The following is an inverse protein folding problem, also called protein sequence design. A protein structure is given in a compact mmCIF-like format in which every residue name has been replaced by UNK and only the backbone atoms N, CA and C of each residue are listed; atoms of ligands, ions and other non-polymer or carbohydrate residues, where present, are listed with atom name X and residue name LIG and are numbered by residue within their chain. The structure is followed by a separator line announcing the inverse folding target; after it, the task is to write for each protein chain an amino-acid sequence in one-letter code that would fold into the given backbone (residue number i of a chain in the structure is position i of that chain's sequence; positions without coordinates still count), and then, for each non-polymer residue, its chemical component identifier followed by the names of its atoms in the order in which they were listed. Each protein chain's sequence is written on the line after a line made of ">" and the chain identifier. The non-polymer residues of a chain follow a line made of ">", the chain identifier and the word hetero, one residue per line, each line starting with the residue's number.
data_IF_810281927184
#
_entry.id   IF_810281927184
#
_cell.length_a   1.000
_cell.length_b   1.000
_cell.length_c   1.000
_cell.angle_alpha   90.00
_cell.angle_beta   90.00
_cell.angle_gamma   90.00
#
_symmetry.space_group_name_H-M   'P 1'
#
loop_
_entity.id
_entity.type
_entity.pdbx_description
1 polymer ?
#
# COMPACT_ATOMS: atom_id res chain seq x y z
N UNK A 1 -53.93 -2.07 6.66
CA UNK A 1 -53.26 -2.96 5.98
C UNK A 1 -53.19 -2.95 4.90
N UNK A 2 -51.76 -2.69 4.27
CA UNK A 2 -51.08 -2.89 3.09
C UNK A 2 -50.02 -2.86 2.79
N UNK A 3 -49.56 -4.05 1.71
CA UNK A 3 -48.53 -5.06 1.32
C UNK A 3 -47.97 -3.40 0.35
N UNK A 4 -46.47 -3.63 0.92
CA UNK A 4 -45.39 -2.89 -0.22
C UNK A 4 -44.20 -3.69 -0.44
N UNK A 5 -43.85 -4.86 -1.72
CA UNK A 5 -42.88 -5.58 -1.64
C UNK A 5 -42.35 -4.04 -2.69
N UNK A 6 -40.77 -4.04 -1.90
CA UNK A 6 -40.00 -3.93 -3.27
C UNK A 6 -38.59 -4.11 -2.88
N UNK A 7 -38.44 -5.00 -4.11
CA UNK A 7 -37.35 -4.91 -4.67
C UNK A 7 -35.91 -5.56 -3.86
N UNK A 8 -36.06 -6.91 -4.08
CA UNK A 8 -34.64 -7.65 -4.08
C UNK A 8 -33.68 -7.44 -4.91
N UNK A 9 -33.73 -6.46 -5.84
CA UNK A 9 -32.47 -6.05 -6.78
C UNK A 9 -31.85 -4.84 -6.26
N UNK A 10 -31.97 -5.03 -5.11
CA UNK A 10 -30.79 -3.78 -4.50
C UNK A 10 -29.54 -5.18 -3.83
N UNK A 11 -29.99 -6.06 -3.39
CA UNK A 11 -28.90 -6.93 -3.59
C UNK A 11 -28.32 -7.16 -4.60
N UNK A 12 -28.81 -7.74 -5.69
CA UNK A 12 -28.00 -8.59 -7.33
C UNK A 12 -26.94 -7.25 -7.54
N UNK A 13 -26.95 -5.91 -7.19
CA UNK A 13 -26.17 -5.66 -7.79
C UNK A 13 -24.68 -5.12 -7.31
N UNK A 14 -24.41 -5.80 -6.00
CA UNK A 14 -23.36 -5.75 -5.42
C UNK A 14 -22.96 -6.83 -5.34
N UNK A 15 -22.81 -8.00 -6.08
CA UNK A 15 -22.76 -9.27 -6.28
C UNK A 15 -22.18 -9.25 -8.04
N UNK A 16 -22.51 -8.74 -9.08
CA UNK A 16 -21.98 -8.77 -10.07
C UNK A 16 -21.10 -7.97 -10.24
N UNK A 17 -21.13 -6.51 -9.62
CA UNK A 17 -20.22 -5.72 -9.70
C UNK A 17 -18.56 -6.29 -9.18
N UNK A 18 -18.30 -7.34 -8.65
CA UNK A 18 -16.93 -7.80 -8.27
C UNK A 18 -16.92 -9.05 -9.14
N UNK A 19 -17.72 -8.95 -9.81
CA UNK A 19 -17.45 -10.40 -10.74
C UNK A 19 -16.70 -10.10 -12.21
N UNK A 20 -15.95 -8.64 -12.56
CA UNK A 20 -15.12 -8.59 -13.29
C UNK A 20 -13.70 -7.39 -12.73
N UNK A 21 -13.17 -7.93 -11.66
CA UNK A 21 -11.76 -7.39 -11.66
C UNK A 21 -10.97 -8.36 -12.76
N UNK A 22 -10.88 -7.83 -13.36
CA UNK A 22 -9.90 -8.50 -14.65
C UNK A 22 -8.96 -9.32 -13.65
N UNK A 23 -8.42 -10.42 -14.21
CA UNK A 23 -7.37 -11.69 -13.66
C UNK A 23 -6.42 -10.56 -12.97
N UNK A 24 -5.64 -10.03 -13.94
CA UNK A 24 -4.44 -8.84 -13.44
C UNK A 24 -4.60 -7.80 -12.23
N UNK A 25 -6.30 -6.95 -12.10
CA UNK A 25 -6.48 -6.21 -10.85
C UNK A 25 -6.32 -7.27 -9.42
N UNK A 26 -6.54 -8.53 -10.04
CA UNK A 26 -6.62 -9.39 -8.57
C UNK A 26 -5.06 -9.78 -8.25
N UNK A 27 -4.50 -9.98 -8.96
CA UNK A 27 -2.93 -10.87 -9.17
C UNK A 27 -2.11 -9.69 -8.51
N UNK A 28 -3.06 -8.45 -8.40
CA UNK A 28 -1.77 -7.12 -7.63
C UNK A 28 -2.66 -6.80 -6.44
N UNK A 29 -4.00 -6.69 -6.68
CA UNK A 29 -4.14 -6.27 -5.33
C UNK A 29 -3.83 -7.06 -4.08
N UNK A 30 -4.04 -8.61 -3.83
CA UNK A 30 -3.81 -8.85 -2.69
C UNK A 30 -1.39 -7.91 -2.21
N UNK A 31 -0.95 -7.93 -3.11
CA UNK A 31 0.30 -7.20 -2.85
C UNK A 31 -0.02 -5.96 -2.76
N UNK A 32 -0.45 -5.23 -2.96
CA UNK A 32 -1.14 -3.76 -2.89
C UNK A 32 -1.62 -3.62 -1.46
N UNK A 33 -2.06 -4.30 -1.16
CA UNK A 33 -2.88 -4.78 0.51
C UNK A 33 -1.85 -4.60 1.88
N UNK A 34 -0.87 -5.75 1.11
CA UNK A 34 0.32 -5.69 2.34
C UNK A 34 0.76 -4.68 2.29
N UNK A 35 1.36 -3.74 1.95
CA UNK A 35 1.58 -2.02 1.54
C UNK A 35 0.94 -1.30 1.91
N UNK A 36 -0.11 -0.79 1.70
CA UNK A 36 -1.33 -0.02 2.36
C UNK A 36 -1.69 -0.72 3.77
N UNK A 37 -1.28 -1.53 4.08
CA UNK A 37 -1.61 -1.93 5.47
C UNK A 37 -0.02 -1.58 6.28
N UNK A 38 0.96 -1.71 6.00
CA UNK A 38 2.42 -1.56 6.46
C UNK A 38 2.50 0.19 6.21
N UNK A 39 1.64 0.81 5.62
CA UNK A 39 2.00 2.27 5.42
C UNK A 39 1.42 2.60 6.47
N UNK A 40 -0.28 2.01 6.99
CA UNK A 40 -1.39 2.38 7.83
C UNK A 40 -0.58 2.33 9.11
N UNK A 41 -0.06 0.90 9.41
CA UNK A 41 0.69 0.91 10.60
C UNK A 41 1.88 1.71 11.01
N UNK A 42 2.42 2.21 9.99
CA UNK A 42 3.47 3.30 10.20
C UNK A 42 2.92 4.45 10.99
N UNK A 43 1.76 5.24 10.31
CA UNK A 43 1.28 6.43 10.56
C UNK A 43 0.47 6.12 12.34
N UNK A 44 0.02 4.84 12.45
CA UNK A 44 -0.62 4.49 13.99
C UNK A 44 0.99 4.23 14.75
N UNK A 45 1.81 3.35 14.34
CA UNK A 45 2.91 3.55 15.11
C UNK A 45 3.69 4.92 15.58
N UNK A 46 3.87 5.92 14.62
CA UNK A 46 4.11 7.32 14.51
C UNK A 46 2.51 8.14 16.32
N UNK A 47 1.82 7.32 15.61
CA UNK A 47 0.70 8.20 16.54
C UNK A 47 0.64 7.67 18.11
N UNK A 48 0.95 6.95 18.32
CA UNK A 48 0.95 6.23 19.30
C UNK A 48 2.30 6.35 20.26
N UNK A 49 3.23 6.90 19.22
CA UNK A 49 4.87 6.75 20.17
C UNK A 49 5.52 5.45 20.75
N UNK A 50 5.14 4.46 19.59
CA UNK A 50 6.03 2.99 20.51
C UNK A 50 6.87 2.87 19.21
N UNK A 51 8.57 3.36 19.82
CA UNK A 51 9.42 2.68 19.16
C UNK A 51 9.25 1.48 18.63
N UNK A 52 9.17 0.52 19.04
CA UNK A 52 9.51 -0.87 18.88
C UNK A 52 8.14 -1.19 17.53
N UNK A 53 7.41 -0.89 17.36
CA UNK A 53 6.20 -1.01 16.59
C UNK A 53 6.90 -0.49 15.47
N UNK A 54 7.23 1.08 15.64
CA UNK A 54 7.94 1.87 14.39
C UNK A 54 8.86 0.77 14.06
N UNK A 55 9.95 0.38 14.76
CA UNK A 55 11.14 -0.05 13.84
C UNK A 55 10.44 -1.17 13.50
N UNK A 56 9.59 -2.10 13.79
CA UNK A 56 9.21 -3.54 13.12
C UNK A 56 7.95 -2.62 12.01
N UNK A 57 7.77 -1.98 11.93
CA UNK A 57 6.96 -1.62 10.67
C UNK A 57 7.70 -1.27 9.89
N UNK A 58 8.62 -0.43 10.22
CA UNK A 58 9.78 0.18 8.72
C UNK A 58 10.63 -0.92 8.61
N UNK A 59 10.63 -1.92 9.33
CA UNK A 59 11.45 -3.45 9.04
C UNK A 59 10.80 -4.29 7.86
N UNK A 60 9.23 -4.08 8.08
CA UNK A 60 8.29 -4.63 6.90
C UNK A 60 8.31 -4.33 5.35
N UNK A 61 8.41 -2.68 5.69
CA UNK A 61 8.66 -1.61 4.69
C UNK A 61 9.47 -1.66 3.25
N UNK A 62 11.14 -2.00 4.80
CA UNK A 62 11.91 -1.78 3.94
C UNK A 62 12.33 -3.35 3.27
N UNK A 63 11.75 -4.32 3.97
CA UNK A 63 11.74 -5.64 3.44
C UNK A 63 10.69 -6.11 2.35
N UNK A 64 9.78 -5.44 2.30
CA UNK A 64 8.53 -5.77 1.35
C UNK A 64 8.75 -6.16 -0.16
N UNK A 65 8.32 -6.82 -0.29
CA UNK A 65 8.75 -7.29 -1.97
C UNK A 65 7.44 -8.16 -2.61
N UNK A 66 7.32 -7.34 -3.44
CA UNK A 66 6.43 -7.75 -4.51
C UNK A 66 6.63 -9.96 -4.91
N UNK A 67 5.52 -10.49 -4.78
CA UNK A 67 5.79 -11.39 -4.78
C UNK A 67 5.27 -12.54 -6.06
N UNK A 68 5.45 -13.37 -6.37
CA UNK A 68 4.41 -14.29 -7.55
C UNK A 68 3.48 -15.11 -7.27
N UNK A 69 2.72 -15.13 -7.64
CA UNK A 69 1.74 -15.73 -6.69
C UNK A 69 1.02 -17.05 -8.27
N UNK A 70 1.49 -18.48 -7.94
CA UNK A 70 1.42 -19.45 -8.52
C UNK A 70 -0.19 -19.56 -9.19
N UNK A 71 -1.22 -18.92 -8.35
CA UNK A 71 -2.57 -18.66 -8.74
C UNK A 71 -2.91 -17.88 -10.16
N UNK A 72 -1.85 -16.96 -10.40
CA UNK A 72 -2.45 -15.64 -11.21
C UNK A 72 -0.61 -15.23 -11.78
N UNK A 73 0.22 -15.73 -12.08
CA UNK A 73 1.35 -15.35 -12.37
C UNK A 73 1.58 -15.01 -13.72
N UNK A 74 1.06 -15.89 -14.66
CA UNK A 74 0.36 -14.73 -15.70
C UNK A 74 0.39 -13.22 -16.24
N UNK A 75 -0.48 -13.73 -15.74
CA UNK A 75 -1.59 -11.94 -15.47
C UNK A 75 -1.16 -11.39 -14.61
N UNK A 76 0.06 -11.50 -13.43
CA UNK A 76 0.69 -10.85 -12.39
C UNK A 76 1.92 -10.28 -13.32
N UNK A 77 2.56 -11.11 -13.92
CA UNK A 77 4.23 -10.94 -14.33
C UNK A 77 3.66 -9.76 -16.14
N UNK A 78 2.20 -10.22 -17.16
CA UNK A 78 2.04 -8.75 -17.55
C UNK A 78 2.09 -7.88 -16.39
N UNK A 79 0.98 -7.44 -15.49
CA UNK A 79 0.57 -6.35 -15.22
C UNK A 79 2.28 -5.35 -14.39
N UNK A 80 3.15 -6.19 -14.00
CA UNK A 80 4.33 -5.94 -13.55
C UNK A 80 5.27 -5.04 -15.04
N UNK A 81 5.19 -5.83 -16.23
CA UNK A 81 5.39 -5.43 -17.33
C UNK A 81 4.98 -4.23 -17.72
N UNK A 82 3.82 -3.78 -17.55
CA UNK A 82 2.95 -2.56 -17.76
C UNK A 82 3.53 -1.74 -16.86
N UNK A 83 3.39 -2.41 -15.71
CA UNK A 83 4.19 -0.99 -14.76
C UNK A 83 6.14 -0.92 -14.79
N UNK A 84 6.42 -1.66 -15.24
CA UNK A 84 7.81 -1.59 -15.49
C UNK A 84 7.77 -0.46 -17.02
N UNK A 85 7.16 -0.75 -17.55
CA UNK A 85 7.04 0.32 -18.84
C UNK A 85 6.32 1.58 -18.49
N UNK A 86 5.61 1.73 -17.38
CA UNK A 86 5.46 2.97 -17.05
C UNK A 86 6.72 4.20 -16.13
N UNK A 87 7.42 2.66 -15.56
CA UNK A 87 8.04 3.46 -14.54
C UNK A 87 7.76 3.42 -12.77
N UNK A 88 6.57 3.04 -12.91
CA UNK A 88 5.87 2.97 -11.63
C UNK A 88 6.25 2.38 -10.56
N UNK A 89 7.22 1.21 -10.74
CA UNK A 89 7.95 0.17 -9.55
C UNK A 89 8.88 1.22 -8.98
N UNK A 90 9.36 2.49 -9.59
CA UNK A 90 10.82 3.72 -8.51
C UNK A 90 9.52 3.92 -7.46
N UNK A 91 8.38 3.82 -7.50
CA UNK A 91 7.72 4.92 -6.10
C UNK A 91 7.68 3.28 -5.17
N UNK A 92 7.53 2.04 -5.25
CA UNK A 92 7.86 0.91 -4.59
C UNK A 92 9.28 1.26 -3.67
N UNK A 93 10.18 1.45 -4.48
CA UNK A 93 11.83 1.56 -4.11
C UNK A 93 11.86 2.91 -3.52
N UNK A 94 11.35 3.77 -4.21
CA UNK A 94 11.18 5.02 -2.89
C UNK A 94 10.47 4.94 -1.68
N UNK A 95 9.65 4.37 -1.83
CA UNK A 95 9.08 3.52 0.16
C UNK A 95 10.04 2.71 0.83
N UNK A 96 10.90 1.45 0.15
CA UNK A 96 11.73 1.47 0.69
C UNK A 96 12.83 1.98 1.14
N UNK A 97 13.32 2.54 0.17
CA UNK A 97 14.29 3.19 0.54
C UNK A 97 14.55 4.54 1.63
N UNK A 98 13.32 5.09 1.77
CA UNK A 98 12.54 5.91 2.98
C UNK A 98 12.46 4.95 4.21
N UNK A 99 11.99 4.06 4.19
CA UNK A 99 12.06 3.51 5.44
C UNK A 99 13.23 2.57 6.07
N UNK A 100 14.08 2.49 4.49
CA UNK A 100 15.27 1.61 4.88
C UNK A 100 16.59 3.47 6.20
N UNK A 101 15.94 4.41 5.39
CA UNK A 101 16.87 5.48 5.83
C UNK A 101 16.10 5.79 7.46
N UNK A 102 15.24 6.05 7.15
CA UNK A 102 14.66 6.16 8.90
C UNK A 102 15.09 5.05 9.81
N UNK A 103 15.28 3.27 9.27
CA UNK A 103 15.55 2.94 10.09
C UNK A 103 17.10 3.04 10.38
N UNK A 104 18.01 3.10 9.62
CA UNK A 104 18.71 3.30 9.61
C UNK A 104 19.32 4.73 10.50
N UNK A 105 18.54 5.60 10.43
CA UNK A 105 18.32 6.79 11.50
C UNK A 105 18.14 6.50 12.89
N UNK A 106 17.47 5.76 13.27
CA UNK A 106 16.99 5.56 14.38
C UNK A 106 18.01 4.46 15.22
N UNK A 107 18.39 3.27 14.33
CA UNK A 107 19.10 2.32 14.86
C UNK A 107 20.53 2.62 15.92
N UNK A 108 20.58 3.92 15.75
CA UNK A 108 22.05 4.59 16.79
C UNK A 108 21.47 5.17 18.39
N UNK A 109 19.65 5.35 18.60
CA UNK A 109 19.06 5.77 19.38
C UNK A 109 18.84 5.25 19.91
N UNK A 110 18.88 5.03 21.40
CA UNK A 110 18.33 4.24 22.35
C UNK A 110 16.63 4.83 22.99
N UNK A 111 16.28 6.40 23.15
CA UNK A 111 14.77 6.46 23.31
C UNK A 111 15.22 7.43 21.82
N UNK A 112 13.52 8.44 21.81
CA UNK A 112 13.25 9.00 20.79
C UNK A 112 13.19 10.27 20.80
N UNK A 113 13.77 11.52 21.04
CA UNK A 113 13.24 13.06 21.24
C UNK A 113 12.05 13.60 20.14
N UNK A 114 11.94 14.64 20.25
CA UNK A 114 10.66 15.30 19.39
C UNK A 114 11.42 15.65 18.34
N UNK A 115 12.37 16.05 17.61
CA UNK A 115 13.16 16.05 16.78
C UNK A 115 13.11 14.54 15.78
N UNK A 116 13.59 13.69 16.67
CA UNK A 116 13.47 12.40 15.90
C UNK A 116 11.87 12.26 15.62
N UNK A 117 10.88 12.17 16.16
CA UNK A 117 9.78 12.23 15.78
C UNK A 117 8.66 13.06 14.72
N UNK A 118 9.50 14.57 14.57
CA UNK A 118 9.81 15.29 13.33
C UNK A 118 10.17 14.54 12.42
N UNK A 119 11.32 14.12 12.03
CA UNK A 119 11.77 13.31 11.15
C UNK A 119 11.52 12.40 10.69
N UNK A 120 10.98 11.20 11.80
CA UNK A 120 9.93 10.14 10.95
C UNK A 120 8.57 10.71 10.59
N UNK A 121 8.27 11.61 11.25
CA UNK A 121 6.98 12.24 9.70
C UNK A 121 7.42 12.87 8.85
N UNK A 122 8.30 13.33 8.82
CA UNK A 122 8.83 14.13 7.13
C UNK A 122 9.14 12.96 6.66
N UNK A 123 9.86 11.67 7.00
CA UNK A 123 9.81 10.19 6.34
C UNK A 123 8.02 9.88 5.83
N UNK A 124 7.67 9.51 6.66
CA UNK A 124 6.22 9.16 6.50
C UNK A 124 5.53 10.07 5.03
N UNK A 125 5.90 11.37 5.34
CA UNK A 125 5.27 12.33 4.13
C UNK A 125 5.42 11.99 2.90
N UNK A 126 7.14 11.74 2.99
CA UNK A 126 7.54 11.03 1.57
C UNK A 126 7.56 9.90 1.19
N UNK A 127 6.87 8.93 2.09
CA UNK A 127 6.03 8.07 1.88
C UNK A 127 5.22 7.85 0.94
N UNK A 128 3.91 8.53 1.46
CA UNK A 128 3.04 8.68 1.50
C UNK A 128 2.44 9.80 -0.18
N UNK A 129 3.92 10.42 -0.44
CA UNK A 129 3.78 11.35 -1.45
C UNK A 129 4.01 10.18 -2.94
N UNK A 130 5.13 9.53 -2.52
CA UNK A 130 5.40 7.99 -3.39
C UNK A 130 4.13 6.96 -3.60
N UNK A 131 3.74 6.55 -2.85
CA UNK A 131 1.71 6.24 -3.21
C UNK A 131 1.22 7.04 -3.90
N UNK A 132 1.06 8.08 -3.47
CA UNK A 132 0.19 8.89 -4.16
C UNK A 132 0.35 9.14 -5.38
N UNK A 133 1.72 9.04 -5.91
CA UNK A 133 2.32 9.23 -7.50
C UNK A 133 2.21 8.37 -8.06
N UNK A 134 2.38 6.79 -7.46
CA UNK A 134 2.15 5.56 -8.02
C UNK A 134 0.42 5.68 -8.54
N UNK A 135 -0.08 6.10 -7.42
CA UNK A 135 -1.83 5.48 -7.62
C UNK A 135 -2.34 7.17 -8.70
N UNK A 136 -1.82 8.27 -8.53
CA UNK A 136 -2.29 9.20 -9.74
C UNK A 136 -2.09 8.58 -11.21
N UNK A 137 -0.32 7.81 -11.15
CA UNK A 137 -0.03 7.27 -12.91
C UNK A 137 -1.13 5.92 -13.08
N UNK A 138 -1.68 5.43 -12.48
CA UNK A 138 -2.37 4.21 -12.59
C UNK A 138 -3.53 4.55 -13.02
N UNK A 139 -4.05 5.80 -12.18
CA UNK A 139 -5.91 6.26 -11.94
C UNK A 139 -5.66 7.10 -13.54
N UNK A 140 -5.00 7.83 -14.06
CA UNK A 140 -4.60 8.61 -15.28
C UNK A 140 -5.51 7.46 -16.39
N UNK A 141 -5.06 6.72 -16.60
CA UNK A 141 -5.48 5.87 -17.45
C UNK A 141 -6.97 5.07 -17.66
N UNK A 142 -7.59 4.55 -16.37
CA UNK A 142 -9.09 4.37 -16.30
C UNK A 142 -10.08 5.35 -17.12
N UNK A 143 -9.43 6.72 -17.47
CA UNK A 143 -10.55 7.90 -18.33
C UNK A 143 -9.87 7.71 -19.38
#
# INVERSE_FOLDING_TARGET
>A
MRLFGFSAACAVVLVTALVAADAQQIAVRREMIEMDISVRNLASAIAIGDRKVLDDVLQRLAAWQMKDHPEYGKAFREVLGKWENKNVIKFGRQVQTEAQNLRGYLSARGKLADADWARVNVGLGKILTSCQACHNTLQKEKK
#
